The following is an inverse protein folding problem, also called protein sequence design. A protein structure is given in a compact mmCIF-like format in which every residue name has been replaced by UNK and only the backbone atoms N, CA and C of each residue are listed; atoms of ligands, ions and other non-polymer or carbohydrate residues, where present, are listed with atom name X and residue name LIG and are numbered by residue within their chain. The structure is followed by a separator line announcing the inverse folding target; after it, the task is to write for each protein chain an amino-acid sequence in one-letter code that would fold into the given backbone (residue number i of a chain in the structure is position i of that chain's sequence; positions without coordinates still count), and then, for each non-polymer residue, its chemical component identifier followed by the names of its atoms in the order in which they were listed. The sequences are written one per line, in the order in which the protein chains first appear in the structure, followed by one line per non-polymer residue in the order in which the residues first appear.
data_IF_929644078375
#
_entry.id   IF_929644078375
#
_cell.length_a   1.000
_cell.length_b   1.000
_cell.length_c   1.000
_cell.angle_alpha   90.00
_cell.angle_beta   90.00
_cell.angle_gamma   90.00
#
_symmetry.space_group_name_H-M   'P 1'
#
loop_
_entity.id
_entity.type
_entity.pdbx_description
1 polymer ?
#
# COMPACT_ATOMS: atom_id res chain seq x y z
N UNK A 1 -3.75 13.22 20.53
CA UNK A 1 -4.23 14.73 20.91
C UNK A 1 -3.12 15.74 20.29
N UNK A 2 -2.07 15.45 20.87
CA UNK A 2 -0.97 16.26 20.48
C UNK A 2 -0.44 15.26 18.45
N UNK A 3 -0.88 14.70 18.14
CA UNK A 3 -0.57 13.89 17.10
C UNK A 3 -1.30 14.20 16.09
N UNK A 4 -2.90 14.53 16.75
CA UNK A 4 -4.10 14.93 15.83
C UNK A 4 -4.14 16.39 15.14
N UNK A 5 -3.21 17.02 16.04
CA UNK A 5 -2.88 18.58 15.35
C UNK A 5 -1.76 18.40 14.46
N UNK A 6 -0.93 17.60 15.09
CA UNK A 6 0.36 17.64 14.03
C UNK A 6 -0.03 17.01 13.05
N UNK A 7 -1.08 15.77 12.61
CA UNK A 7 -1.43 15.21 11.71
C UNK A 7 -2.50 16.47 10.76
N UNK A 8 -3.04 16.90 11.24
CA UNK A 8 -3.48 18.11 10.49
C UNK A 8 -3.06 19.24 9.84
N UNK A 9 -1.62 19.89 10.28
CA UNK A 9 -0.77 20.77 10.41
C UNK A 9 0.14 20.06 9.43
N UNK A 10 0.54 18.95 9.32
CA UNK A 10 1.32 18.51 8.34
C UNK A 10 0.60 17.89 7.07
N UNK A 11 -0.64 17.92 6.57
CA UNK A 11 -1.14 17.60 5.88
C UNK A 11 -1.97 18.77 5.35
N UNK A 12 -1.89 19.96 5.98
CA UNK A 12 -1.92 21.37 5.50
C UNK A 12 -1.02 21.74 4.77
N UNK A 13 0.34 21.74 5.54
CA UNK A 13 1.41 22.18 4.62
C UNK A 13 2.10 21.34 3.37
N UNK A 14 1.63 19.88 2.91
CA UNK A 14 2.50 19.70 2.05
C UNK A 14 0.73 18.63 1.09
N UNK A 15 0.09 19.73 -0.05
CA UNK A 15 -0.17 19.26 -0.92
C UNK A 15 1.41 19.37 -1.63
N UNK A 16 1.59 18.62 -1.67
CA UNK A 16 3.42 18.11 -2.56
C UNK A 16 3.01 18.08 -4.24
N UNK A 17 4.01 18.76 -4.81
CA UNK A 17 4.43 18.19 -6.16
C UNK A 17 4.40 17.22 -7.14
N UNK A 18 3.42 16.39 -6.06
CA UNK A 18 3.16 14.67 -6.76
C UNK A 18 1.83 14.53 -6.37
N UNK A 19 1.27 15.39 -5.65
CA UNK A 19 -0.42 15.23 -5.49
C UNK A 19 -1.04 14.83 -6.93
N UNK A 20 -2.17 14.19 -7.45
CA UNK A 20 -2.80 14.71 -8.54
C UNK A 20 -4.21 15.46 -7.96
N UNK A 21 -3.96 16.42 -7.66
CA UNK A 21 -5.40 17.36 -6.89
C UNK A 21 -6.54 17.50 -8.02
N UNK A 22 -6.55 17.73 -9.42
CA UNK A 22 -7.72 17.36 -10.20
C UNK A 22 -7.83 16.13 -10.13
N UNK A 23 -7.47 14.99 -10.25
CA UNK A 23 -8.32 13.71 -10.18
C UNK A 23 -8.79 13.33 -9.12
N UNK A 24 -7.87 13.39 -8.05
CA UNK A 24 -8.53 13.15 -6.52
C UNK A 24 -10.10 14.05 -6.78
N UNK A 25 -10.33 15.49 -6.55
CA UNK A 25 -11.51 16.18 -6.93
C UNK A 25 -13.13 15.38 -8.03
N UNK A 26 -11.84 15.03 -8.89
CA UNK A 26 -13.33 14.51 -9.94
C UNK A 26 -13.64 13.03 -9.31
N UNK A 27 -12.41 12.31 -8.92
CA UNK A 27 -12.99 10.99 -8.07
C UNK A 27 -14.42 11.31 -7.14
N UNK A 28 -14.16 12.29 -6.43
CA UNK A 28 -15.13 12.30 -5.41
C UNK A 28 -16.72 13.03 -5.90
N UNK A 29 -16.41 13.84 -6.88
CA UNK A 29 -17.70 14.28 -7.74
C UNK A 29 -18.32 13.73 -8.19
N UNK A 30 -17.66 12.32 -8.86
CA UNK A 30 -18.04 11.51 -9.43
C UNK A 30 -18.65 10.54 -9.00
N UNK A 31 -18.28 10.04 -7.64
CA UNK A 31 -18.62 9.10 -6.67
C UNK A 31 -19.75 9.73 -5.86
N UNK A 32 -20.13 11.02 -5.37
CA UNK A 32 -20.35 11.63 -4.29
C UNK A 32 -21.54 12.49 -4.63
N UNK A 33 -21.47 13.12 -6.03
CA UNK A 33 -22.33 14.30 -6.32
C UNK A 33 -23.47 14.31 -7.19
N UNK A 34 -23.70 13.31 -6.61
CA UNK A 34 -25.16 12.52 -7.40
C UNK A 34 -26.54 13.14 -6.26
N UNK A 35 -27.38 13.18 -7.24
CA UNK A 35 -28.62 13.91 -6.44
C UNK A 35 -29.11 13.48 -5.54
N UNK A 36 -29.05 12.62 -4.76
CA UNK A 36 -29.67 11.72 -3.49
C UNK A 36 -28.38 11.20 -2.50
N UNK A 37 -27.03 12.01 -2.41
CA UNK A 37 -25.96 11.82 -1.63
C UNK A 37 -25.05 13.12 -1.65
N UNK A 38 -25.58 14.31 -2.25
CA UNK A 38 -24.52 15.27 -2.36
C UNK A 38 -24.49 16.09 -1.02
N UNK A 39 -23.37 16.15 -1.04
CA UNK A 39 -22.62 16.59 0.89
C UNK A 39 -21.83 18.11 0.42
N UNK A 40 -21.84 18.17 -1.09
CA UNK A 40 -20.57 19.26 -1.62
C UNK A 40 -21.43 20.86 -1.05
N UNK A 41 -20.69 21.18 -0.33
CA UNK A 41 -21.21 23.17 -0.46
C UNK A 41 -21.77 23.48 -1.71
N UNK A 42 -22.92 24.30 -1.79
CA UNK A 42 -23.47 24.78 -2.89
C UNK A 42 -22.42 25.56 -3.89
N UNK A 43 -21.36 25.99 -2.79
CA UNK A 43 -20.65 27.04 -4.63
C UNK A 43 -18.97 26.18 -4.44
N UNK A 44 -19.18 24.78 -4.12
CA UNK A 44 -18.10 23.91 -4.43
C UNK A 44 -17.18 23.94 -5.46
N UNK A 45 -18.23 24.03 -6.73
CA UNK A 45 -17.87 24.09 -7.69
C UNK A 45 -17.05 25.49 -8.60
N UNK A 46 -17.56 26.51 -7.27
CA UNK A 46 -16.80 27.88 -7.67
C UNK A 46 -15.23 28.11 -7.21
N UNK A 47 -15.36 27.10 -6.34
CA UNK A 47 -13.77 26.96 -5.59
C UNK A 47 -12.41 26.55 -6.56
N UNK A 48 -11.33 26.87 -6.27
CA UNK A 48 -9.90 26.60 -6.63
C UNK A 48 -10.29 24.91 -6.30
N UNK A 49 -8.80 24.39 -7.30
CA UNK A 49 -9.08 23.06 -7.17
C UNK A 49 -8.67 22.54 -5.82
N UNK A 50 -7.37 23.22 -5.69
CA UNK A 50 -6.73 23.30 -4.45
C UNK A 50 -7.40 23.26 -3.26
N UNK A 51 -8.56 24.27 -2.71
CA UNK A 51 -9.44 24.69 -1.58
C UNK A 51 -10.49 23.59 -1.85
N UNK A 52 -10.66 22.92 -3.10
CA UNK A 52 -11.83 21.85 -3.07
C UNK A 52 -11.01 20.35 -2.64
N UNK A 53 -9.29 20.17 -2.74
CA UNK A 53 -8.83 19.15 -2.24
C UNK A 53 -8.67 19.65 -0.80
N UNK A 54 -8.51 20.74 -0.06
CA UNK A 54 -8.25 21.10 1.30
C UNK A 54 -9.25 20.85 1.96
N UNK A 55 -10.83 20.89 1.38
CA UNK A 55 -11.69 20.79 1.88
C UNK A 55 -12.50 19.42 1.81
N UNK A 56 -12.35 18.36 0.82
CA UNK A 56 -12.34 17.08 0.89
C UNK A 56 -11.78 16.33 1.65
N UNK A 57 -10.51 16.47 2.14
CA UNK A 57 -9.37 15.83 3.06
C UNK A 57 -9.73 15.86 4.26
N UNK A 58 -10.07 17.44 4.74
CA UNK A 58 -10.62 17.50 6.18
C UNK A 58 -11.89 17.33 6.28
N UNK A 59 -12.77 16.59 5.58
CA UNK A 59 -14.43 16.12 5.34
C UNK A 59 -14.10 14.60 4.76
N UNK A 60 -13.46 13.91 4.55
CA UNK A 60 -12.95 12.84 3.98
C UNK A 60 -13.83 11.93 4.87
N UNK A 61 -13.88 11.80 6.19
CA UNK A 61 -14.52 10.90 7.20
C UNK A 61 -15.75 10.54 7.16
N UNK A 62 -16.57 11.70 6.46
CA UNK A 62 -18.21 11.64 6.07
C UNK A 62 -18.03 11.14 4.81
N UNK A 63 -17.28 11.15 3.79
CA UNK A 63 -17.39 10.30 2.39
C UNK A 63 -16.89 8.64 2.97
N UNK A 64 -16.32 8.44 3.77
CA UNK A 64 -15.85 7.24 3.84
C UNK A 64 -16.39 6.44 5.47
N UNK A 65 -17.34 6.76 6.02
CA UNK A 65 -17.92 6.06 7.71
C UNK A 65 -17.68 4.72 8.04
N UNK A 66 -17.18 3.84 7.32
CA UNK A 66 -17.04 2.44 7.38
C UNK A 66 -15.23 2.58 7.85
N UNK A 67 -14.89 3.66 7.21
CA UNK A 67 -13.39 3.29 7.22
C UNK A 67 -12.30 3.95 8.52
N UNK A 68 -12.02 3.03 9.06
CA UNK A 68 -11.32 3.74 10.75
C UNK A 68 -10.39 4.71 10.50
N UNK A 69 -10.46 5.80 11.41
CA UNK A 69 -10.05 7.23 11.17
C UNK A 69 -8.00 7.36 11.06
N UNK A 70 -7.67 6.15 11.64
CA UNK A 70 -5.94 5.89 11.27
C UNK A 70 -5.74 5.65 9.52
N UNK A 71 -6.87 5.33 8.90
CA UNK A 71 -6.53 5.05 7.61
C UNK A 71 -6.97 5.76 6.37
N UNK A 72 -7.39 6.84 7.37
CA UNK A 72 -8.06 7.40 5.96
C UNK A 72 -7.20 8.49 5.26
N UNK A 73 -6.07 8.81 5.77
CA UNK A 73 -5.19 9.09 5.35
C UNK A 73 -4.67 8.38 4.31
N UNK A 74 -4.96 7.26 4.01
CA UNK A 74 -4.30 6.52 2.71
C UNK A 74 -4.91 6.73 1.51
N UNK A 75 -6.47 7.28 1.46
CA UNK A 75 -7.19 7.84 0.30
C UNK A 75 -6.54 9.20 -0.22
N UNK A 76 -6.12 9.99 0.15
CA UNK A 76 -5.54 11.05 -0.52
C UNK A 76 -4.45 10.02 -0.78
N UNK A 77 -3.46 9.23 0.28
CA UNK A 77 -2.12 8.88 -0.29
C UNK A 77 -2.23 8.30 -1.48
N UNK A 78 -3.58 7.60 -2.09
CA UNK A 78 -3.67 6.93 -3.07
C UNK A 78 -3.65 8.05 -4.85
N UNK A 79 -3.66 9.07 -4.14
CA UNK A 79 -3.24 10.27 -5.11
C UNK A 79 -1.99 10.85 -5.42
N UNK A 80 -0.99 10.08 -4.24
CA UNK A 80 0.27 10.82 -4.33
C UNK A 80 1.03 10.07 -4.67
N UNK A 81 1.87 10.13 -5.70
CA UNK A 81 3.18 9.88 -6.33
C UNK A 81 4.59 9.89 -4.99
N UNK A 82 5.36 8.40 -5.29
CA UNK A 82 6.65 8.10 -5.00
C UNK A 82 7.24 9.12 -5.05
N UNK A 83 8.23 9.22 -3.85
CA UNK A 83 9.32 10.24 -4.35
C UNK A 83 10.84 9.54 -4.32
N UNK A 84 10.54 9.15 -5.89
CA UNK A 84 11.89 8.07 -6.64
C UNK A 84 13.19 9.20 -6.80
N UNK A 85 12.96 10.06 -7.01
CA UNK A 85 14.37 11.38 -7.71
C UNK A 85 14.26 12.28 -6.16
N UNK A 86 13.66 12.43 -5.37
CA UNK A 86 14.22 13.55 -4.79
C UNK A 86 14.98 13.08 -3.04
N UNK A 87 15.25 11.99 -3.12
CA UNK A 87 16.01 11.58 -1.94
C UNK A 87 17.17 10.53 -2.22
N UNK A 88 18.34 11.03 -1.61
CA UNK A 88 19.23 10.05 -1.53
C UNK A 88 19.05 8.23 -0.84
N UNK A 89 19.79 7.75 -1.46
CA UNK A 89 19.78 6.39 -0.59
C UNK A 89 20.50 5.89 0.62
N UNK A 90 21.53 6.66 0.20
CA UNK A 90 22.55 6.35 1.19
C UNK A 90 22.34 7.23 2.60
N UNK A 91 21.37 8.34 2.78
CA UNK A 91 21.17 9.40 3.50
C UNK A 91 20.29 8.32 4.42
N UNK A 92 20.57 8.71 5.69
CA UNK A 92 19.50 8.33 6.44
C UNK A 92 18.30 9.19 7.00
N UNK A 93 17.12 9.50 7.08
CA UNK A 93 16.26 10.65 7.67
C UNK A 93 16.57 10.69 9.48
N UNK A 94 16.38 11.89 9.47
CA UNK A 94 16.57 12.15 10.59
C UNK A 94 15.42 11.59 11.99
N UNK A 95 14.61 10.89 11.42
CA UNK A 95 14.17 10.43 12.61
C UNK A 95 14.66 8.67 12.72
N UNK A 96 15.36 8.11 11.66
CA UNK A 96 16.12 7.06 11.82
C UNK A 96 16.45 6.81 13.25
N UNK A 97 16.33 5.50 13.52
CA UNK A 97 16.67 5.01 15.27
C UNK A 97 17.28 3.70 14.42
N UNK A 98 18.61 3.81 14.60
CA UNK A 98 19.45 2.75 14.21
C UNK A 98 19.61 1.41 15.03
N UNK A 99 19.54 2.19 16.76
CA UNK A 99 19.06 0.84 17.94
C UNK A 99 18.15 0.23 17.39
N UNK A 100 16.82 0.86 17.17
CA UNK A 100 15.60 0.67 16.94
C UNK A 100 15.67 -0.66 15.86
N UNK A 101 16.03 -0.16 14.60
CA UNK A 101 16.44 -1.17 13.55
C UNK A 101 17.09 -2.08 13.31
N UNK A 102 18.11 -2.16 14.41
CA UNK A 102 19.06 -3.22 15.05
C UNK A 102 17.69 -4.68 15.66
N UNK A 103 17.68 -3.71 16.67
CA UNK A 103 15.96 -4.44 17.71
C UNK A 103 15.42 -5.13 16.39
N UNK A 104 14.69 -4.82 15.63
CA UNK A 104 14.00 -4.88 14.48
C UNK A 104 14.58 -6.39 13.41
N UNK A 105 16.43 -6.02 13.47
CA UNK A 105 17.03 -7.44 12.67
C UNK A 105 17.08 -8.45 13.75
N UNK A 106 17.23 -8.62 14.90
CA UNK A 106 17.10 -9.52 16.08
C UNK A 106 15.60 -10.27 16.00
N UNK A 107 15.05 -9.16 16.21
CA UNK A 107 13.45 -9.79 16.19
C UNK A 107 13.19 -10.84 14.67
N UNK A 108 13.34 -10.38 13.59
CA UNK A 108 13.43 -11.11 12.25
C UNK A 108 14.11 -12.27 12.48
N UNK A 109 15.47 -12.60 13.17
CA UNK A 109 16.50 -13.68 13.06
C UNK A 109 15.28 -14.64 14.25
N UNK A 110 14.59 -14.25 15.36
CA UNK A 110 14.35 -15.22 16.11
C UNK A 110 13.37 -15.50 15.79
N UNK A 111 12.73 -15.02 14.42
CA UNK A 111 11.43 -15.49 14.51
C UNK A 111 11.08 -15.46 12.64
N UNK A 112 12.51 -15.92 12.29
CA UNK A 112 11.94 -15.91 10.71
C UNK A 112 11.11 -16.76 9.92
N UNK A 113 10.71 -18.05 10.71
CA UNK A 113 9.85 -18.97 9.71
C UNK A 113 8.32 -18.33 10.07
N UNK A 114 8.31 -17.85 11.14
CA UNK A 114 6.52 -17.42 11.17
C UNK A 114 6.83 -15.79 10.16
N UNK A 115 7.56 -14.84 10.15
CA UNK A 115 7.77 -13.89 9.75
C UNK A 115 7.63 -14.55 7.66
N UNK A 116 8.48 -15.32 7.48
CA UNK A 116 8.29 -15.67 6.03
C UNK A 116 6.51 -15.89 5.74
N UNK A 117 6.16 -16.90 6.67
CA UNK A 117 4.91 -17.43 6.33
C UNK A 117 3.65 -16.40 6.47
N UNK A 118 4.00 -15.25 7.19
CA UNK A 118 3.21 -13.94 7.85
C UNK A 118 3.80 -13.26 6.05
N UNK A 119 4.32 -13.12 5.42
CA UNK A 119 4.76 -12.56 3.84
C UNK A 119 3.79 -13.42 3.20
N UNK A 120 3.52 -15.02 3.13
CA UNK A 120 2.76 -15.64 2.45
C UNK A 120 1.36 -15.55 2.22
N UNK A 121 0.87 -14.95 3.23
CA UNK A 121 0.02 -15.11 3.72
C UNK A 121 -0.86 -13.68 3.77
N UNK A 122 -0.12 -12.88 3.96
CA UNK A 122 0.17 -11.71 4.02
C UNK A 122 -0.57 -10.80 1.98
N UNK A 123 0.00 -12.17 1.06
CA UNK A 123 0.17 -11.58 -0.42
C UNK A 123 -1.27 -11.91 -0.48
N UNK A 124 -1.75 -13.13 -0.08
CA UNK A 124 -3.15 -13.44 -0.21
C UNK A 124 -3.95 -12.39 0.08
N UNK A 125 -3.54 -11.70 0.91
CA UNK A 125 -4.41 -10.17 1.37
C UNK A 125 -4.29 -9.12 -0.11
N UNK A 126 -2.93 -9.18 -0.56
CA UNK A 126 -3.07 -8.21 -1.34
C UNK A 126 -3.20 -8.64 -2.84
N UNK A 127 -3.91 -9.78 -2.71
CA UNK A 127 -4.78 -10.26 -3.81
C UNK A 127 -5.82 -10.09 -3.77
N UNK A 128 -6.54 -9.62 -2.79
CA UNK A 128 -8.05 -8.77 -3.08
C UNK A 128 -8.26 -7.80 -3.28
N UNK A 129 -7.45 -6.98 -3.70
CA UNK A 129 -7.35 -5.78 -4.13
C UNK A 129 -6.91 -5.35 -5.76
N UNK A 130 -7.97 -5.87 -6.31
CA UNK A 130 -7.43 -5.35 -8.00
C UNK A 130 -6.44 -3.88 -8.09
N UNK A 131 -6.09 -3.21 -7.37
CA UNK A 131 -5.45 -2.18 -7.76
C UNK A 131 -4.04 -2.47 -7.42
N UNK A 132 -3.78 -3.31 -6.48
CA UNK A 132 -2.45 -4.04 -5.82
C UNK A 132 -2.03 -5.44 -7.19
N UNK A 133 -2.98 -5.85 -7.55
CA UNK A 133 -2.68 -6.86 -8.08
C UNK A 133 -2.75 -6.89 -9.79
N UNK A 134 -3.47 -5.47 -10.01
CA UNK A 134 -2.38 -5.45 -11.75
C UNK A 134 -1.15 -5.35 -11.73
N UNK A 135 -0.03 -4.31 -10.86
CA UNK A 135 1.19 -4.26 -11.24
C UNK A 135 2.07 -5.94 -11.09
N UNK A 136 1.48 -7.19 -10.31
CA UNK A 136 1.84 -8.04 -10.30
C UNK A 136 1.38 -8.72 -11.64
N UNK A 137 0.30 -8.93 -11.38
CA UNK A 137 -0.10 -9.48 -13.68
C UNK A 137 0.50 -9.19 -14.65
N UNK A 138 0.38 -7.58 -14.31
CA UNK A 138 1.46 -6.59 -15.24
C UNK A 138 2.90 -7.18 -15.71
N UNK A 139 3.69 -7.45 -14.69
CA UNK A 139 5.08 -7.56 -14.17
C UNK A 139 4.90 -9.20 -15.30
N UNK A 140 4.19 -9.42 -15.59
CA UNK A 140 4.45 -11.10 -16.53
C UNK A 140 5.14 -12.58 -16.29
N UNK A 141 5.63 -12.46 -15.13
CA UNK A 141 6.41 -13.09 -14.37
C UNK A 141 5.45 -14.05 -13.35
N UNK A 142 4.36 -14.58 -13.80
CA UNK A 142 3.94 -15.16 -12.43
C UNK A 142 2.41 -15.82 -13.14
N UNK A 143 2.16 -15.74 -14.20
CA UNK A 143 1.18 -16.73 -15.33
C UNK A 143 0.96 -18.26 -15.64
N UNK A 144 2.32 -18.59 -14.67
CA UNK A 144 2.23 -20.01 -14.11
C UNK A 144 2.93 -20.48 -12.97
N UNK A 145 2.39 -21.37 -12.60
CA UNK A 145 2.43 -21.93 -11.37
C UNK A 145 4.49 -22.41 -11.10
N UNK A 146 5.22 -22.63 -11.71
CA UNK A 146 6.61 -22.64 -11.76
C UNK A 146 7.17 -20.99 -12.24
N UNK A 147 6.53 -20.53 -13.02
CA UNK A 147 7.05 -18.86 -12.72
C UNK A 147 6.60 -17.81 -11.88
N UNK A 148 5.72 -18.29 -10.84
CA UNK A 148 4.89 -17.39 -9.54
C UNK A 148 5.34 -18.25 -8.42
N UNK A 149 6.01 -19.09 -8.56
CA UNK A 149 7.55 -20.13 -7.57
C UNK A 149 8.74 -19.30 -7.39
N UNK A 150 9.52 -18.86 -9.09
CA UNK A 150 10.52 -18.32 -9.45
C UNK A 150 10.54 -17.38 -8.34
N UNK A 151 9.57 -16.23 -8.96
CA UNK A 151 8.78 -14.91 -8.52
C UNK A 151 9.29 -14.96 -6.85
N UNK A 152 8.33 -15.68 -6.30
CA UNK A 152 8.13 -15.11 -5.20
C UNK A 152 9.33 -16.25 -4.37
N UNK A 153 9.69 -16.90 -4.93
CA UNK A 153 10.97 -17.39 -3.65
C UNK A 153 12.11 -16.63 -4.06
N UNK A 154 12.33 -15.42 -5.35
CA UNK A 154 13.01 -14.51 -5.18
C UNK A 154 12.49 -13.37 -4.74
N UNK A 155 11.42 -12.87 -4.33
CA UNK A 155 10.86 -12.37 -3.23
C UNK A 155 11.54 -12.41 -1.67
N UNK A 156 11.28 -13.58 -1.51
CA UNK A 156 11.49 -14.01 0.09
C UNK A 156 13.07 -13.91 -0.21
N UNK A 157 14.27 -14.55 -0.53
CA UNK A 157 15.46 -13.84 -0.88
C UNK A 157 15.95 -12.84 -0.66
N UNK A 158 15.37 -12.12 -1.68
CA UNK A 158 15.34 -10.31 -1.54
C UNK A 158 14.85 -9.58 -0.17
N UNK A 159 13.61 -10.04 0.50
CA UNK A 159 13.39 -9.51 1.81
C UNK A 159 14.41 -10.21 2.76
N UNK A 160 14.72 -11.50 2.65
CA UNK A 160 15.49 -11.62 3.87
C UNK A 160 17.29 -10.78 3.79
N UNK A 161 17.64 -10.79 2.30
CA UNK A 161 18.99 -9.67 2.46
C UNK A 161 18.37 -8.33 2.75
N UNK A 162 17.09 -7.59 3.06
CA UNK A 162 16.64 -6.53 3.56
C UNK A 162 16.73 -6.74 4.98
N UNK A 163 16.22 -7.85 5.79
CA UNK A 163 16.24 -7.77 7.01
C UNK A 163 16.98 -8.00 7.35
N UNK A 164 18.59 -8.67 7.21
CA UNK A 164 19.81 -9.35 7.35
C UNK A 164 20.70 -8.01 7.19
N UNK A 165 20.83 -7.12 6.43
CA UNK A 165 21.52 -6.20 5.99
C UNK A 165 21.41 -4.58 6.22
N UNK A 166 21.97 -3.70 6.04
CA UNK A 166 21.91 -2.36 5.53
C UNK A 166 21.61 -1.67 3.95
N UNK A 167 20.18 -1.39 3.74
CA UNK A 167 20.00 -0.86 2.69
C UNK A 167 20.54 0.34 2.04
N UNK A 168 20.98 1.47 3.38
CA UNK A 168 21.97 2.62 3.12
C UNK A 168 23.05 2.72 2.77
N UNK A 169 24.15 1.31 2.75
CA UNK A 169 25.34 1.23 2.47
C UNK A 169 25.45 0.69 1.60
N UNK A 170 25.91 1.17 0.62
CA UNK A 170 26.34 1.16 -0.77
C UNK A 170 26.87 -0.51 -0.61
N UNK A 171 26.93 -0.97 -1.35
CA UNK A 171 27.58 -2.70 -2.01
C UNK A 171 26.94 -3.74 -0.95
N UNK A 172 26.67 -3.48 0.38
CA UNK A 172 25.66 -4.42 0.63
C UNK A 172 24.49 -5.29 -0.11
N UNK A 173 24.34 -6.65 0.41
CA UNK A 173 23.32 -7.22 -1.22
C UNK A 173 21.78 -6.55 -0.44
N UNK A 174 21.28 -6.31 0.76
CA UNK A 174 20.31 -5.25 0.95
C UNK A 174 20.36 -4.21 0.02
N UNK A 175 21.69 -3.47 -0.09
CA UNK A 175 21.19 -1.89 -0.87
C UNK A 175 21.00 -2.89 -2.47
N UNK A 176 21.79 -3.99 -2.91
CA UNK A 176 21.83 -4.33 -4.45
C UNK A 176 20.05 -4.65 -4.77
N UNK A 177 19.60 -5.24 -3.95
CA UNK A 177 18.35 -5.79 -3.37
C UNK A 177 17.06 -4.58 -3.73
N UNK A 178 17.36 -3.81 -2.62
CA UNK A 178 16.61 -3.05 -2.32
C UNK A 178 16.40 -1.82 -3.47
N UNK A 179 17.65 -1.75 -4.32
CA UNK A 179 17.96 -0.74 -5.43
C UNK A 179 17.20 -1.11 -6.64
N UNK A 180 17.30 -2.52 -6.86
CA UNK A 180 17.01 -3.62 -8.06
C UNK A 180 14.93 -3.57 -8.18
N UNK A 181 14.54 -3.53 -6.24
CA UNK A 181 13.41 -3.68 -5.93
C UNK A 181 12.56 -2.01 -6.32
N UNK A 182 13.31 -1.12 -5.91
CA UNK A 182 12.76 0.71 -6.59
C UNK A 182 12.38 0.15 -7.62
N UNK A 183 13.68 -0.08 -8.38
CA UNK A 183 13.69 0.22 -10.25
C UNK A 183 12.45 -0.71 -10.61
N UNK A 184 12.02 -1.90 -10.09
CA UNK A 184 11.08 -2.30 -10.35
C UNK A 184 9.96 -1.68 -10.83
N UNK A 185 9.71 -1.11 -9.16
CA UNK A 185 8.57 -0.51 -8.99
C UNK A 185 8.31 1.05 -9.34
N UNK A 186 9.14 1.68 -9.94
CA UNK A 186 9.45 2.33 -11.02
C UNK A 186 9.13 2.22 -12.24
N UNK A 187 9.68 0.99 -13.08
CA UNK A 187 9.15 1.10 -14.25
C UNK A 187 7.75 0.65 -14.46
N UNK A 188 7.42 -0.49 -13.20
CA UNK A 188 6.17 -0.47 -13.79
C UNK A 188 4.88 0.54 -13.32
N UNK A 189 4.84 0.96 -12.26
CA UNK A 189 4.96 2.63 -12.39
C UNK A 189 4.38 3.34 -13.93
N UNK A 190 5.82 3.61 -14.20
CA UNK A 190 5.58 4.13 -15.82
C UNK A 190 5.21 3.91 -16.71
N UNK A 191 5.08 2.25 -16.71
CA UNK A 191 4.42 1.54 -17.71
C UNK A 191 2.72 1.86 -17.27
N UNK A 192 2.23 1.61 -16.15
CA UNK A 192 1.23 1.68 -16.01
C UNK A 192 0.13 3.03 -16.20
N UNK A 193 1.22 4.05 -15.43
CA UNK A 193 0.72 5.56 -15.68
C UNK A 193 0.58 6.06 -17.36
N UNK A 194 1.49 5.52 -18.02
CA UNK A 194 1.50 5.74 -19.63
C UNK A 194 0.31 4.75 -20.73
N UNK A 195 -0.87 4.51 -19.65
CA UNK A 195 -1.79 3.31 -20.74
C UNK A 195 -2.99 4.37 -20.27
N UNK A 196 -3.89 3.61 -20.84
CA UNK A 196 -5.65 3.65 -20.19
C UNK A 196 -6.13 2.67 -19.27
N UNK A 197 -7.00 3.08 -18.94
CA UNK A 197 -7.90 2.26 -17.84
C UNK A 197 -8.05 0.48 -18.68
N UNK A 198 -8.34 0.85 -20.02
CA UNK A 198 -9.17 -0.05 -20.70
C UNK A 198 -7.62 -0.73 -21.14
N UNK A 199 -6.86 -0.09 -21.50
CA UNK A 199 -5.27 -1.05 -21.67
C UNK A 199 -5.39 -1.60 -20.99
N UNK A 200 -4.80 -1.20 -19.45
CA UNK A 200 -4.59 -2.24 -18.27
C UNK A 200 -5.53 -3.35 -18.09
N UNK A 201 -6.37 -2.90 -18.22
CA UNK A 201 -7.50 -3.87 -17.72
C UNK A 201 -7.58 -5.22 -18.81
N UNK A 202 -7.07 -4.54 -20.13
CA UNK A 202 -7.21 -5.82 -21.34
C UNK A 202 -5.67 -6.49 -20.75
N UNK A 203 -5.13 -6.27 -20.58
CA UNK A 203 -3.94 -6.66 -20.44
C UNK A 203 -3.31 -7.75 -18.82
N UNK A 204 -4.22 -6.95 -18.28
CA UNK A 204 -4.08 -8.39 -16.41
C UNK A 204 -5.40 -8.72 -16.58
N UNK A 205 -6.08 -9.29 -17.72
CA UNK A 205 -7.41 -9.62 -17.86
C UNK A 205 -6.76 -11.27 -18.12
N UNK A 206 -6.56 -12.44 -17.88
CA UNK A 206 -6.07 -14.06 -17.75
C UNK A 206 -7.82 -14.62 -18.65
N UNK A 207 -7.57 -14.82 -19.85
CA UNK A 207 -8.66 -15.20 -20.57
C UNK A 207 -9.09 -16.94 -19.62
N UNK A 208 -8.08 -17.41 -19.27
CA UNK A 208 -8.22 -19.22 -18.87
C UNK A 208 -7.14 -19.27 -17.31
N UNK A 209 -7.42 -18.69 -16.34
CA UNK A 209 -6.69 -18.85 -15.24
C UNK A 209 -6.50 -20.11 -14.84
N UNK A 210 -5.66 -20.86 -15.21
CA UNK A 210 -5.72 -22.68 -14.16
C UNK A 210 -5.91 -22.20 -12.79
N UNK A 211 -7.16 -23.18 -12.38
CA UNK A 211 -7.05 -23.25 -10.96
C UNK A 211 -7.93 -24.56 -10.83
N UNK A 212 -7.21 -25.62 -10.77
CA UNK A 212 -8.29 -26.94 -10.73
C UNK A 212 -9.48 -27.10 -9.37
N UNK A 213 -9.61 -26.23 -8.17
CA UNK A 213 -10.53 -25.98 -7.32
C UNK A 213 -10.94 -24.99 -7.72
N UNK A 214 -10.98 -24.09 -8.41
CA UNK A 214 -12.11 -23.38 -8.97
C UNK A 214 -13.56 -23.03 -8.17
N UNK A 215 -14.21 -24.58 -8.82
CA UNK A 215 -15.56 -24.65 -9.17
C UNK A 215 -15.68 -24.49 -7.27
N UNK A 216 -15.41 -25.61 -6.46
CA UNK A 216 -15.23 -25.97 -5.33
C UNK A 216 -15.07 -24.72 -4.84
N UNK A 217 -13.98 -24.35 -4.45
CA UNK A 217 -13.66 -23.01 -3.78
C UNK A 217 -14.72 -21.92 -4.18
N UNK A 218 -15.39 -21.97 -5.52
CA UNK A 218 -16.40 -20.94 -5.29
C UNK A 218 -17.98 -20.99 -4.62
N UNK A 219 -17.81 -22.66 -4.97
CA UNK A 219 -19.09 -23.59 -3.97
C UNK A 219 -18.77 -23.17 -2.44
N UNK A 220 -17.46 -23.24 -1.67
CA UNK A 220 -17.51 -23.08 -0.63
C UNK A 220 -17.39 -21.34 0.11
N UNK A 221 -16.78 -21.10 -0.50
CA UNK A 221 -16.94 -19.24 -0.29
C UNK A 221 -18.67 -18.67 -0.51
N UNK A 222 -19.35 -19.31 -1.36
CA UNK A 222 -20.45 -19.03 -1.39
C UNK A 222 -21.41 -19.79 -0.55
N UNK A 223 -21.89 -20.65 0.30
CA UNK A 223 -21.65 -21.21 1.43
C UNK A 223 -21.53 -20.90 2.68
N UNK A 224 -19.93 -20.56 3.05
CA UNK A 224 -19.69 -19.93 4.07
C UNK A 224 -19.31 -18.33 4.40
N UNK A 225 -19.62 -17.26 3.44
CA UNK A 225 -19.25 -16.13 3.42
C UNK A 225 -20.62 -15.46 3.41
N UNK A 226 -20.90 -14.79 4.25
CA UNK A 226 -22.28 -14.02 3.98
C UNK A 226 -21.96 -12.94 2.70
N UNK A 227 -23.49 -12.79 1.98
CA UNK A 227 -23.22 -11.41 1.00
C UNK A 227 -22.87 -10.02 1.19
N UNK A 228 -22.11 -10.02 0.11
CA UNK A 228 -21.28 -8.48 0.15
C UNK A 228 -22.12 -7.25 0.48
N UNK A 229 -22.28 -6.85 1.73
CA UNK A 229 -23.37 -5.43 1.91
C UNK A 229 -23.27 -3.92 1.36
N UNK A 230 -23.51 -3.52 0.65
CA UNK A 230 -23.11 -2.07 -0.04
C UNK A 230 -22.44 -1.22 1.19
N UNK A 231 -21.43 -1.21 0.34
CA UNK A 231 -20.44 0.26 0.85
C UNK A 231 -19.35 -0.97 2.14
N UNK A 232 -19.20 -2.18 1.93
CA UNK A 232 -18.32 -2.85 2.57
C UNK A 232 -17.34 -2.92 2.03
N UNK A 233 -17.09 -2.53 0.75
CA UNK A 233 -15.67 -2.38 0.65
C UNK A 233 -15.61 -1.14 -0.43
N UNK A 234 -15.26 0.11 0.62
CA UNK A 234 -15.06 1.39 0.33
C UNK A 234 -13.93 1.36 -1.09
N UNK A 235 -12.78 0.54 -1.18
CA UNK A 235 -11.90 0.47 -2.45
C UNK A 235 -12.68 0.14 -3.92
N UNK A 236 -13.83 -0.47 -3.96
CA UNK A 236 -14.66 -1.06 -4.71
C UNK A 236 -15.26 0.51 -5.57
N UNK A 237 -15.77 1.32 -4.78
CA UNK A 237 -16.58 2.13 -5.40
C UNK A 237 -15.61 2.84 -5.99
N UNK A 238 -14.29 3.74 -5.66
CA UNK A 238 -13.35 4.40 -6.48
C UNK A 238 -13.24 3.80 -8.05
N UNK A 239 -13.01 2.04 -7.82
CA UNK A 239 -12.79 1.48 -9.07
C UNK A 239 -13.43 1.50 -10.22
N UNK A 240 -14.69 2.09 -9.91
CA UNK A 240 -15.83 2.63 -11.22
C UNK A 240 -15.68 3.52 -11.52
N UNK A 241 -15.22 4.54 -10.82
CA UNK A 241 -14.54 5.85 -11.29
C UNK A 241 -13.52 5.70 -12.44
N UNK A 242 -14.25 7.16 -13.41
CA UNK A 242 -12.66 6.75 -14.52
C UNK A 242 -11.53 7.40 -14.12
N UNK A 243 -11.69 8.28 -12.69
CA UNK A 243 -10.25 9.45 -12.15
C UNK A 243 -9.81 8.18 -10.98
N UNK A 244 -9.95 6.96 -10.99
CA UNK A 244 -9.04 6.34 -10.78
C UNK A 244 -7.33 6.46 -10.72
N UNK A 245 -6.91 6.09 -9.93
CA UNK A 245 -5.29 6.08 -9.96
C UNK A 245 -4.75 5.34 -10.43
N UNK A 246 -3.49 5.28 -10.86
CA UNK A 246 -2.95 4.72 -12.12
C UNK A 246 -1.54 4.37 -11.25
N UNK A 247 -1.41 3.33 -11.88
CA UNK A 247 0.32 2.94 -11.54
C UNK A 247 0.28 2.79 -9.53
N UNK A 248 1.42 2.20 -9.56
CA UNK A 248 1.70 1.97 -8.23
C UNK A 248 1.94 3.37 -7.36
N UNK A 249 1.04 4.36 -6.14
CA UNK A 249 1.58 5.53 -5.59
C UNK A 249 1.73 4.97 -4.18
N UNK A 250 1.28 6.15 -3.02
CA UNK A 250 1.75 5.82 -1.06
C UNK A 250 0.92 4.56 -0.93
N UNK A 251 -0.30 5.38 -1.28
CA UNK A 251 -1.81 4.49 -0.67
C UNK A 251 -1.38 3.26 -1.03
N UNK A 252 -1.12 2.47 -2.14
CA UNK A 252 -0.84 1.16 -2.40
C UNK A 252 0.14 0.54 -1.84
N UNK A 253 1.58 1.11 -1.40
CA UNK A 253 2.57 1.02 -1.29
C UNK A 253 2.41 0.46 0.25
N UNK A 254 1.78 1.77 1.37
CA UNK A 254 1.34 1.77 2.39
C UNK A 254 0.66 0.72 3.11
N UNK A 255 -0.39 0.00 1.96
CA UNK A 255 -1.03 -0.79 1.97
C UNK A 255 -0.39 -2.52 1.59
N UNK A 256 0.16 -2.39 1.06
CA UNK A 256 1.37 -3.48 0.50
C UNK A 256 2.26 -3.99 1.62
N UNK A 257 2.76 -2.71 2.24
CA UNK A 257 3.26 -3.39 3.49
C UNK A 257 2.68 -3.34 4.62
N UNK A 258 1.55 -2.68 4.91
CA UNK A 258 0.39 -3.01 5.67
C UNK A 258 -0.02 -5.05 5.60
N UNK A 259 -0.13 -5.27 4.98
CA UNK A 259 -0.56 -6.48 4.49
C UNK A 259 0.46 -7.76 4.88
N UNK A 260 1.90 -6.99 4.66
CA UNK A 260 3.30 -7.76 5.09
C UNK A 260 3.43 -7.80 6.85
N UNK A 261 3.13 -6.60 7.26
CA UNK A 261 2.90 -6.92 8.93
C UNK A 261 2.18 -7.19 9.64
N UNK A 262 0.70 -6.57 9.52
CA UNK A 262 -0.49 -7.08 10.09
C UNK A 262 -0.41 -8.15 11.00
N UNK A 263 0.01 -9.31 10.34
CA UNK A 263 0.17 -10.81 10.89
C UNK A 263 1.32 -10.83 12.09
N UNK A 264 2.22 -10.06 12.28
CA UNK A 264 3.23 -10.43 13.13
C UNK A 264 2.80 -9.18 14.39
N UNK A 265 2.55 -7.99 13.78
CA UNK A 265 2.13 -6.96 14.86
C UNK A 265 1.01 -7.69 15.52
N UNK A 266 -0.58 -7.47 14.80
CA UNK A 266 -1.72 -7.92 15.37
C UNK A 266 -1.93 -9.38 15.80
N UNK A 267 -1.15 -10.15 15.22
CA UNK A 267 -1.99 -11.51 15.80
C UNK A 267 -0.38 -12.42 15.58
N UNK A 268 0.58 -11.99 16.71
CA UNK A 268 1.59 -12.55 16.41
C UNK A 268 1.93 -14.12 16.84
N UNK A 269 0.83 -14.42 18.28
CA UNK A 269 0.75 -15.65 18.65
C UNK A 269 0.13 -16.68 17.23
N UNK A 270 -0.84 -16.23 16.39
CA UNK A 270 -1.32 -17.47 14.99
C UNK A 270 -0.19 -17.71 14.76
N UNK A 271 0.61 -16.72 14.26
CA UNK A 271 1.59 -17.12 13.47
C UNK A 271 2.97 -17.42 14.05
N UNK A 272 2.88 -18.19 15.30
CA UNK A 272 3.77 -19.21 15.81
C UNK A 272 4.91 -17.78 17.25
N UNK A 273 4.51 -16.74 16.65
CA UNK A 273 5.51 -15.38 17.60
C UNK A 273 4.73 -15.66 19.07
N UNK A 274 5.04 -16.32 19.91
CA UNK A 274 4.94 -16.36 21.34
C UNK A 274 5.23 -15.46 22.59
N UNK A 275 6.85 -14.81 21.83
CA UNK A 275 7.71 -14.14 22.87
C UNK A 275 7.63 -12.83 22.61
N UNK A 276 7.13 -11.63 21.82
CA UNK A 276 7.13 -10.87 21.11
C UNK A 276 6.63 -9.73 22.30
N UNK A 277 7.93 -8.87 22.89
CA UNK A 277 7.36 -7.56 23.24
C UNK A 277 7.17 -6.49 22.62
N UNK A 278 6.33 -5.97 22.98
CA UNK A 278 5.77 -4.61 22.52
C UNK A 278 7.08 -3.24 21.50
N UNK A 279 7.99 -3.48 22.58
CA UNK A 279 9.40 -2.85 21.96
C UNK A 279 9.88 -3.60 20.79
N UNK A 280 9.74 -4.97 20.64
CA UNK A 280 9.94 -6.04 19.33
C UNK A 280 8.99 -5.73 18.60
N UNK A 281 7.92 -5.23 18.16
CA UNK A 281 7.08 -5.30 17.61
C UNK A 281 7.19 -3.99 16.75
N UNK A 282 7.44 -2.70 17.89
CA UNK A 282 7.61 -1.05 17.46
C UNK A 282 8.86 -1.32 16.48
N UNK A 283 10.21 -1.74 16.94
CA UNK A 283 11.28 -2.08 16.37
C UNK A 283 10.69 -2.71 14.94
N UNK A 284 10.06 -3.61 14.65
CA UNK A 284 9.75 -4.43 13.46
C UNK A 284 9.06 -3.61 12.64
N UNK A 285 8.30 -2.65 13.16
CA UNK A 285 7.57 -1.57 12.41
C UNK A 285 8.49 -0.63 11.68
N UNK A 286 9.20 -0.32 12.85
CA UNK A 286 10.50 0.91 12.41
C UNK A 286 11.11 0.38 11.56
N UNK A 287 11.50 -0.89 11.20
CA UNK A 287 12.70 -1.13 10.44
C UNK A 287 11.58 -1.29 8.94
N UNK A 288 10.26 -1.92 8.86
CA UNK A 288 9.60 -1.26 7.57
C UNK A 288 9.18 -0.02 7.53
N UNK A 289 9.35 1.16 8.15
CA UNK A 289 9.15 2.54 8.18
C UNK A 289 10.61 2.72 7.28
N UNK A 290 11.74 2.19 7.54
CA UNK A 290 12.90 2.54 7.02
C UNK A 290 12.69 1.65 5.39
N UNK A 291 12.18 0.77 5.53
CA UNK A 291 11.43 -0.02 3.75
C UNK A 291 11.01 0.87 2.87
N UNK A 292 9.83 1.80 3.61
CA UNK A 292 9.21 2.26 3.02
C UNK A 292 9.31 3.53 2.19
N UNK A 293 10.67 4.28 3.69
CA UNK A 293 11.34 5.52 3.01
C UNK A 293 12.02 4.88 2.03
N UNK A 294 12.62 3.94 2.22
CA UNK A 294 13.79 3.74 0.96
C UNK A 294 13.42 3.39 -0.40
N UNK A 295 11.74 3.29 -0.47
CA UNK A 295 10.98 2.68 -1.74
C UNK A 295 10.44 3.82 -2.29
N UNK A 296 10.90 5.37 -1.34
CA UNK A 296 10.04 6.30 -2.19
C UNK A 296 8.72 6.72 -1.40
N UNK A 297 8.54 5.80 -0.33
CA UNK A 297 7.12 6.27 0.21
C UNK A 297 7.09 7.51 1.10
N UNK A 298 6.28 8.72 1.12
CA UNK A 298 6.12 10.12 2.03
C UNK A 298 6.00 9.30 3.29
N UNK A 299 6.83 10.24 4.27
CA UNK A 299 6.71 9.99 5.55
C UNK A 299 5.41 10.14 6.19
N UNK A 300 4.73 10.77 5.69
CA UNK A 300 3.41 11.47 6.03
C UNK A 300 2.16 10.06 5.62
N UNK A 301 2.39 9.11 4.87
CA UNK A 301 1.49 8.66 4.30
C UNK A 301 2.54 7.08 5.04
N UNK A 302 3.31 6.98 5.37
CA UNK A 302 4.20 5.40 6.29
C UNK A 302 2.85 5.13 7.32
N UNK A 303 2.96 3.94 7.39
CA UNK A 303 1.92 3.28 8.60
C UNK A 303 2.39 4.24 9.89
N UNK A 304 1.69 4.52 10.28
CA UNK A 304 1.45 5.11 12.04
C UNK A 304 0.43 3.61 12.48
N UNK A 305 1.32 2.70 12.57
CA UNK A 305 0.99 1.63 13.83
C UNK A 305 1.86 1.71 15.50
#
# INVERSE_FOLDING_TARGET
MADQDLFESTLKKSISKNFNENEFVMLFKDLFQTKSQNKFPNDFDTWTVKHQCGWLIDNIAEFFPNTPQSLLHLIPGSYCQLKYNDRSLEELPDWMDVDKYRKGQKFWLKNYIAIILSKVIGLTCIFSFDEELRPVTFGEHAHTPYLAFKKYMSTIKRMSNWYEGDPWIKGTDAYKDMRVTRSMHMQIRQKLCGMSHEQIAAKCTLANPWNPDREMLLKDFSAACPPEKHGQRPQKISQKSSYKPKGINNGDFAMTQFCFIVLPVLYPKNIGIHDATDEDLEAFCHMWKCYGYFLGIDDEYELQL
#
